data_IF_059767707118
#
_entry.id   IF_059767707118
#
_cell.length_a   1.000
_cell.length_b   1.000
_cell.length_c   1.000
_cell.angle_alpha   90.00
_cell.angle_beta   90.00
_cell.angle_gamma   90.00
#
_symmetry.space_group_name_H-M   'P 1'
#
loop_
_entity.id
_entity.type
_entity.pdbx_description
1 polymer ?
#
# COMPACT_ATOMS: atom_id res chain seq x y z
N UNK A 1 21.85 9.08 -19.17
CA UNK A 1 21.24 8.59 -18.43
C UNK A 1 19.85 9.79 -18.33
N UNK A 2 19.00 9.69 -18.78
CA UNK A 2 17.69 10.00 -18.51
C UNK A 2 17.10 10.06 -17.76
N UNK A 3 16.90 10.64 -16.41
CA UNK A 3 16.43 10.28 -14.94
C UNK A 3 14.85 11.22 -15.61
N UNK A 4 13.51 10.52 -15.42
CA UNK A 4 12.26 11.35 -15.16
C UNK A 4 11.83 11.29 -13.87
N UNK A 5 11.67 12.35 -12.98
CA UNK A 5 11.31 12.60 -11.78
C UNK A 5 9.29 13.09 -12.28
N UNK A 6 8.81 12.26 -11.51
CA UNK A 6 7.32 12.83 -11.06
C UNK A 6 6.78 13.21 -9.77
N UNK A 7 5.49 13.46 -9.85
CA UNK A 7 5.18 13.92 -8.00
C UNK A 7 4.44 13.46 -7.56
N UNK A 8 5.36 12.21 -7.60
CA UNK A 8 4.92 10.45 -7.15
C UNK A 8 2.71 10.22 -7.12
N UNK A 9 2.13 11.19 -7.86
CA UNK A 9 1.32 10.82 -8.63
C UNK A 9 1.45 9.09 -9.32
N UNK A 10 -0.07 8.19 -8.89
CA UNK A 10 -0.16 7.06 -9.70
C UNK A 10 -0.65 7.54 -11.32
N UNK A 11 -1.14 8.55 -11.73
CA UNK A 11 -1.19 9.64 -12.96
C UNK A 11 -0.06 9.84 -13.24
N UNK A 12 1.04 10.67 -12.64
CA UNK A 12 2.46 11.18 -12.40
C UNK A 12 3.17 9.99 -13.27
N UNK A 13 3.37 8.75 -12.05
CA UNK A 13 4.10 7.59 -13.29
C UNK A 13 3.63 7.45 -14.44
N UNK A 14 2.71 6.91 -15.43
CA UNK A 14 1.98 6.92 -16.41
C UNK A 14 3.03 7.82 -17.29
N UNK A 15 2.74 9.01 -16.75
CA UNK A 15 3.32 9.99 -17.40
C UNK A 15 4.65 9.93 -17.89
N UNK A 16 5.58 9.51 -16.60
CA UNK A 16 6.86 9.64 -16.90
C UNK A 16 7.04 8.53 -17.71
N UNK A 17 6.14 7.17 -17.60
CA UNK A 17 6.61 6.15 -18.07
C UNK A 17 5.97 6.39 -19.86
N UNK A 18 5.17 6.74 -20.71
CA UNK A 18 5.06 7.46 -21.71
C UNK A 18 6.42 7.99 -22.25
N UNK A 19 7.05 8.74 -21.63
CA UNK A 19 8.10 9.37 -21.90
C UNK A 19 9.35 8.75 -21.97
N UNK A 20 9.46 7.91 -21.32
CA UNK A 20 10.47 6.59 -20.77
C UNK A 20 10.53 5.45 -21.86
N UNK A 21 9.33 5.10 -22.45
CA UNK A 21 9.03 4.48 -23.12
C UNK A 21 9.61 4.49 -24.47
N UNK A 22 10.07 5.34 -25.30
CA UNK A 22 10.93 5.98 -26.06
C UNK A 22 12.19 5.42 -25.88
N UNK A 23 12.97 5.78 -24.99
CA UNK A 23 13.90 5.79 -24.50
C UNK A 23 14.37 4.46 -24.30
N UNK A 24 16.02 4.17 -25.08
CA UNK A 24 16.59 3.24 -24.13
C UNK A 24 16.91 2.99 -22.88
N UNK A 25 17.38 3.62 -22.26
CA UNK A 25 18.19 4.05 -21.21
C UNK A 25 17.72 5.07 -19.77
N UNK A 26 16.61 4.44 -18.85
CA UNK A 26 15.85 5.70 -18.82
C UNK A 26 15.68 4.92 -17.17
N UNK A 27 15.90 5.80 -16.31
CA UNK A 27 15.68 5.84 -14.34
C UNK A 27 14.16 6.83 -14.34
N UNK A 28 13.41 5.94 -13.86
CA UNK A 28 12.36 6.89 -13.26
C UNK A 28 11.90 7.15 -11.57
N UNK A 29 11.76 8.04 -11.39
CA UNK A 29 12.03 8.67 -9.60
C UNK A 29 11.13 8.97 -9.00
N UNK A 30 10.77 8.53 -8.28
CA UNK A 30 9.64 9.79 -6.95
C UNK A 30 10.51 11.29 -6.92
N UNK A 31 9.89 11.85 -7.20
CA UNK A 31 10.66 13.07 -6.56
C UNK A 31 10.85 13.07 -4.86
N UNK A 32 9.84 12.80 -4.23
CA UNK A 32 10.46 12.57 -3.05
C UNK A 32 11.71 11.46 -2.34
N UNK A 33 12.22 10.65 -3.51
CA UNK A 33 12.95 9.72 -3.53
C UNK A 33 14.26 10.15 -4.03
N UNK A 34 14.15 11.43 -5.09
CA UNK A 34 15.47 12.12 -6.10
C UNK A 34 16.18 12.35 -4.92
N UNK A 35 17.32 11.87 -5.70
CA UNK A 35 19.30 12.14 -5.35
C UNK A 35 19.82 13.05 -6.16
N UNK A 36 20.22 14.25 -6.49
CA UNK A 36 20.73 14.36 -7.34
C UNK A 36 22.12 13.83 -7.99
N UNK A 37 22.33 13.30 -9.03
CA UNK A 37 23.66 12.86 -9.82
C UNK A 37 24.56 13.49 -10.95
N UNK A 38 25.56 13.24 -10.60
CA UNK A 38 26.59 14.46 -12.05
C UNK A 38 26.05 13.48 -13.13
N UNK A 39 25.62 12.45 -13.58
CA UNK A 39 26.05 11.74 -14.75
C UNK A 39 24.24 11.43 -15.76
N UNK A 40 23.39 12.24 -14.84
CA UNK A 40 22.15 11.68 -14.99
C UNK A 40 21.37 13.34 -15.55
N UNK A 41 20.95 13.09 -17.13
CA UNK A 41 20.11 14.13 -17.32
C UNK A 41 18.60 14.15 -17.07
N UNK A 42 18.13 15.25 -16.10
CA UNK A 42 17.06 15.00 -15.17
C UNK A 42 15.93 16.06 -15.79
N UNK A 43 14.71 14.80 -16.16
CA UNK A 43 13.81 15.97 -16.79
C UNK A 43 12.40 15.67 -15.91
N UNK A 44 11.90 17.00 -15.30
CA UNK A 44 10.89 16.96 -14.77
C UNK A 44 9.69 16.88 -15.31
N UNK A 45 8.86 15.60 -14.88
CA UNK A 45 7.31 14.99 -15.32
C UNK A 45 6.38 16.17 -15.00
N UNK A 46 6.09 17.06 -15.45
CA UNK A 46 4.54 17.11 -15.14
C UNK A 46 3.23 16.00 -15.20
N UNK A 47 2.16 15.91 -14.54
CA UNK A 47 1.32 14.85 -14.46
C UNK A 47 0.44 15.51 -15.66
N UNK A 48 0.38 14.44 -16.73
CA UNK A 48 -0.60 15.01 -18.10
C UNK A 48 -1.38 13.84 -18.55
N UNK A 49 -2.66 14.47 -18.21
CA UNK A 49 -3.79 13.56 -18.18
C UNK A 49 -4.22 12.27 -19.85
N UNK A 50 -4.34 13.26 -20.84
CA UNK A 50 -3.68 12.91 -21.75
C UNK A 50 -2.68 11.57 -21.97
N UNK A 51 -2.25 11.89 -21.72
CA UNK A 51 -0.70 10.44 -21.54
C UNK A 51 -1.23 9.47 -20.94
N UNK A 52 -1.58 9.98 -19.39
CA UNK A 52 -1.89 8.90 -18.59
C UNK A 52 -2.77 8.57 -19.42
N UNK A 53 -4.20 8.31 -20.11
CA UNK A 53 -5.04 7.79 -20.31
C UNK A 53 -4.67 6.88 -21.21
N UNK A 54 -4.00 7.45 -22.38
CA UNK A 54 -2.93 6.62 -23.51
C UNK A 54 -2.59 5.78 -23.22
N UNK A 55 -1.26 5.78 -22.19
CA UNK A 55 -1.02 4.30 -21.36
C UNK A 55 -1.60 3.33 -20.56
N UNK A 56 -2.83 3.94 -20.20
CA UNK A 56 -3.82 2.94 -18.81
C UNK A 56 -4.54 2.23 -20.43
N UNK A 57 -5.32 2.94 -21.10
CA UNK A 57 -6.19 2.53 -21.59
C UNK A 57 -4.91 1.46 -22.70
N UNK A 58 -3.83 1.86 -23.01
CA UNK A 58 -3.16 0.73 -24.37
C UNK A 58 -2.73 -0.35 -23.16
N UNK A 59 -2.78 -0.50 -21.81
CA UNK A 59 -2.67 -1.24 -20.72
C UNK A 59 -3.81 -2.43 -21.55
N UNK A 60 -5.44 -1.82 -20.62
CA UNK A 60 -6.49 -2.72 -20.75
C UNK A 60 -6.92 -2.93 -21.91
N UNK A 61 -6.71 -2.69 -23.07
CA UNK A 61 -6.83 -2.89 -24.72
C UNK A 61 -6.03 -3.85 -25.06
N UNK A 62 -4.80 -3.54 -24.81
CA UNK A 62 -3.47 -4.94 -25.41
C UNK A 62 -2.79 -5.93 -24.39
N UNK A 63 -3.49 -5.43 -23.18
CA UNK A 63 -2.73 -6.27 -21.92
C UNK A 63 -3.81 -6.96 -20.81
N UNK A 64 -3.69 -7.22 -20.46
CA UNK A 64 -4.61 -7.84 -19.00
C UNK A 64 -4.98 -7.11 -17.99
N UNK A 65 -5.97 -7.06 -17.25
CA UNK A 65 -5.94 -6.43 -16.18
C UNK A 65 -5.21 -6.67 -15.33
N UNK A 66 -4.95 -8.42 -14.96
CA UNK A 66 -3.96 -8.48 -13.87
C UNK A 66 -2.61 -7.91 -14.34
N UNK A 67 -2.36 -7.26 -15.24
CA UNK A 67 -0.60 -6.58 -15.42
C UNK A 67 -1.20 -5.48 -14.89
N UNK A 68 -1.86 -4.70 -14.86
CA UNK A 68 -2.67 -3.33 -14.09
C UNK A 68 -2.87 -3.75 -12.63
N UNK A 69 -3.34 -4.04 -11.90
CA UNK A 69 -3.28 -5.28 -10.70
C UNK A 69 -1.64 -4.51 -10.10
N UNK A 70 -1.11 -5.28 -10.92
CA UNK A 70 0.06 -5.43 -10.48
C UNK A 70 1.48 -4.35 -10.53
N UNK A 71 1.07 -3.53 -11.66
CA UNK A 71 1.44 -1.99 -11.69
C UNK A 71 1.09 -1.53 -10.33
N UNK A 72 -0.22 -1.61 -10.07
CA UNK A 72 -0.83 -0.83 -8.70
C UNK A 72 -0.14 -1.46 -7.73
N UNK A 73 -0.18 -2.83 -7.07
CA UNK A 73 0.33 -3.06 -6.20
C UNK A 73 1.74 -2.52 -5.67
N UNK A 74 2.57 -2.08 -6.90
CA UNK A 74 4.37 -1.73 -7.13
C UNK A 74 4.22 -0.81 -6.92
N UNK A 75 3.37 0.25 -7.03
CA UNK A 75 3.44 1.98 -6.76
C UNK A 75 2.95 1.55 -5.13
N UNK A 76 2.20 1.08 -4.35
CA UNK A 76 2.08 0.90 -3.34
C UNK A 76 3.16 0.30 -2.67
N UNK A 77 4.28 0.22 -3.10
CA UNK A 77 5.31 -0.79 -2.39
C UNK A 77 6.05 -0.08 -1.61
N UNK A 78 6.28 1.22 -2.45
CA UNK A 78 7.26 2.24 -1.56
C UNK A 78 8.72 1.82 -1.45
N UNK A 79 8.98 0.54 -2.63
CA UNK A 79 10.54 0.75 -2.53
C UNK A 79 11.13 1.33 -3.22
N UNK A 80 12.47 1.55 -3.30
CA UNK A 80 12.91 2.41 -4.28
C UNK A 80 12.79 1.75 -5.20
N UNK A 81 13.41 2.34 -6.66
CA UNK A 81 13.55 1.89 -7.99
C UNK A 81 12.33 0.82 -8.41
N UNK A 82 11.36 0.98 -8.04
CA UNK A 82 10.06 -0.01 -8.25
C UNK A 82 9.35 0.92 -9.48
N UNK A 83 9.69 2.20 -9.39
CA UNK A 83 8.99 2.93 -10.88
C UNK A 83 10.01 2.64 -12.18
N UNK A 84 11.07 2.24 -11.92
CA UNK A 84 11.58 2.30 -13.12
C UNK A 84 11.26 0.41 -13.75
N UNK A 85 11.62 -0.23 -12.56
CA UNK A 85 10.67 -2.07 -12.91
C UNK A 85 9.28 -1.91 -13.54
N UNK A 86 8.60 -0.79 -13.10
CA UNK A 86 7.40 -0.79 -13.91
C UNK A 86 7.82 -0.97 -15.22
N UNK A 87 8.27 0.10 -15.77
CA UNK A 87 8.79 0.57 -17.12
C UNK A 87 9.26 -0.95 -17.83
N UNK A 88 10.57 -1.50 -17.11
CA UNK A 88 10.84 -2.56 -17.68
C UNK A 88 9.57 -3.90 -17.58
N UNK A 89 8.94 -3.60 -16.74
CA UNK A 89 7.47 -4.91 -16.67
C UNK A 89 7.13 -4.64 -18.08
N UNK A 90 6.73 -3.49 -17.82
CA UNK A 90 5.90 -3.25 -19.25
C UNK A 90 6.22 -2.79 -20.62
N UNK A 91 7.78 -2.96 -20.83
CA UNK A 91 8.45 -3.30 -21.98
C UNK A 91 8.45 -4.82 -22.28
N UNK A 92 8.67 -5.58 -21.84
CA UNK A 92 8.79 -7.07 -21.23
C UNK A 92 6.64 -7.74 -21.61
N UNK A 93 6.18 -6.98 -21.35
CA UNK A 93 4.62 -7.34 -21.88
C UNK A 93 3.91 -6.94 -22.83
N UNK A 94 5.00 -5.93 -23.60
CA UNK A 94 4.57 -5.15 -24.96
C UNK A 94 4.99 -6.29 -26.05
N UNK A 95 5.95 -6.65 -25.48
CA UNK A 95 6.69 -7.26 -26.75
C UNK A 95 6.77 -8.85 -26.54
N UNK A 96 5.93 -9.57 -25.33
CA UNK A 96 5.75 -10.72 -25.25
C UNK A 96 4.56 -11.08 -25.29
N UNK A 97 3.72 -10.03 -24.54
CA UNK A 97 2.06 -10.03 -24.39
C UNK A 97 2.01 -10.81 -22.63
N UNK A 98 0.60 -11.21 -22.20
CA UNK A 98 0.31 -11.63 -21.40
C UNK A 98 0.92 -12.59 -20.78
N UNK A 99 1.63 -13.44 -21.52
CA UNK A 99 2.10 -15.21 -21.24
C UNK A 99 3.28 -14.98 -20.62
N UNK A 100 3.61 -13.78 -20.19
CA UNK A 100 5.02 -13.45 -20.28
C UNK A 100 5.20 -13.66 -18.46
N UNK A 101 4.03 -12.99 -17.70
CA UNK A 101 3.78 -13.26 -16.47
C UNK A 101 3.60 -14.88 -15.53
N UNK A 102 4.09 -15.96 -16.51
CA UNK A 102 3.99 -17.39 -16.28
C UNK A 102 6.00 -17.55 -16.32
N UNK A 103 6.24 -16.74 -17.12
CA UNK A 103 7.76 -16.34 -17.71
C UNK A 103 8.80 -16.45 -15.83
N UNK A 104 8.95 -17.84 -15.16
CA UNK A 104 9.51 -17.34 -13.78
C UNK A 104 11.23 -17.71 -13.67
N UNK A 105 11.34 -17.34 -14.97
CA UNK A 105 13.32 -17.80 -14.99
C UNK A 105 13.65 -16.26 -15.83
N UNK A 106 12.18 -15.32 -15.76
CA UNK A 106 12.62 -13.77 -15.90
C UNK A 106 13.08 -13.34 -14.26
N UNK A 107 14.35 -12.53 -14.11
CA UNK A 107 14.78 -11.49 -12.65
C UNK A 107 13.42 -10.56 -12.89
N UNK A 108 12.99 -9.46 -13.73
CA UNK A 108 11.76 -8.61 -13.39
C UNK A 108 10.48 -8.92 -13.56
N UNK A 109 10.62 -10.17 -14.08
CA UNK A 109 9.11 -10.73 -13.64
C UNK A 109 9.26 -11.53 -12.16
N UNK A 110 10.34 -12.13 -11.32
CA UNK A 110 10.30 -12.57 -10.16
C UNK A 110 10.26 -11.46 -9.24
N UNK A 111 10.84 -10.50 -9.43
CA UNK A 111 10.78 -8.77 -8.38
C UNK A 111 9.65 -8.44 -8.57
N UNK A 112 8.76 -8.26 -9.63
CA UNK A 112 7.53 -7.70 -10.01
C UNK A 112 6.88 -8.74 -9.19
N UNK A 113 6.30 -10.49 -9.37
CA UNK A 113 5.77 -11.30 -8.17
C UNK A 113 6.19 -10.87 -6.91
N UNK A 114 7.40 -10.98 -6.59
CA UNK A 114 7.67 -10.76 -5.28
C UNK A 114 7.69 -9.30 -3.98
N UNK A 115 7.78 -8.23 -4.82
CA UNK A 115 7.17 -7.30 -4.33
C UNK A 115 5.45 -7.14 -4.08
N UNK A 116 4.97 -7.44 -5.14
CA UNK A 116 3.73 -7.72 -5.24
C UNK A 116 2.88 -8.58 -4.39
N UNK A 117 3.60 -9.54 -3.96
CA UNK A 117 3.09 -10.63 -3.19
C UNK A 117 3.33 -10.18 -1.73
N UNK A 118 4.27 -8.76 -1.47
CA UNK A 118 4.86 -8.37 -0.17
C UNK A 118 3.64 -7.36 0.16
N UNK A 119 3.15 -6.81 -1.01
CA UNK A 119 1.75 -5.36 -0.67
C UNK A 119 1.05 -6.04 0.26
N UNK A 120 0.45 -7.48 -0.98
CA UNK A 120 -0.83 -8.40 -1.11
C UNK A 120 -0.79 -8.99 0.19
N UNK A 121 0.17 -9.59 0.74
CA UNK A 121 0.27 -10.63 1.95
C UNK A 121 0.27 -9.33 3.14
N UNK A 122 1.08 -8.15 2.88
CA UNK A 122 0.86 -7.36 4.23
C UNK A 122 -0.73 -7.17 4.28
N UNK A 123 -1.61 -6.08 3.62
CA UNK A 123 -2.86 -5.61 3.52
C UNK A 123 -3.27 -7.34 3.85
N UNK A 124 -3.60 -8.37 3.41
CA UNK A 124 -3.85 -9.83 4.34
C UNK A 124 -3.68 -9.39 5.83
N UNK A 125 -2.51 -9.42 6.13
CA UNK A 125 -1.83 -9.00 7.80
C UNK A 125 -3.29 -8.34 8.41
N UNK A 126 -3.11 -7.13 7.83
CA UNK A 126 -4.10 -5.73 8.33
C UNK A 126 -5.37 -5.94 8.59
N UNK A 127 -5.86 -6.71 7.56
CA UNK A 127 -7.16 -7.16 7.69
C UNK A 127 -7.82 -8.18 9.39
N UNK A 128 -6.69 -8.58 9.76
CA UNK A 128 -6.34 -9.27 11.09
C UNK A 128 -6.09 -8.54 12.32
N UNK A 129 -5.13 -7.88 11.77
CA UNK A 129 -4.42 -7.09 12.87
C UNK A 129 -4.78 -5.36 13.49
N UNK A 130 -6.00 -4.83 12.72
CA UNK A 130 -6.41 -3.79 13.02
C UNK A 130 -6.77 -3.57 14.18
N UNK A 131 -6.82 -2.99 15.18
CA UNK A 131 -7.82 -2.82 16.39
C UNK A 131 -7.69 -1.66 16.79
N UNK A 132 -9.67 -1.67 16.83
CA UNK A 132 -10.34 -0.43 16.84
C UNK A 132 -10.76 0.02 18.31
N UNK A 133 -10.30 1.15 18.74
CA UNK A 133 -11.32 2.02 19.65
C UNK A 133 -12.51 2.13 19.39
N UNK A 134 -13.48 2.39 20.25
CA UNK A 134 -14.72 3.68 20.06
C UNK A 134 -13.94 4.86 20.72
N UNK A 135 -14.46 5.91 19.78
CA UNK A 135 -14.13 7.36 20.32
C UNK A 135 -15.38 7.83 21.08
N UNK A 136 -16.49 7.70 20.42
CA UNK A 136 -17.71 8.67 20.66
C UNK A 136 -18.62 6.91 19.85
N UNK A 137 -19.67 7.30 20.44
CA UNK A 137 -20.75 6.25 20.32
C UNK A 137 -20.77 5.87 18.79
N UNK A 138 -20.55 4.67 18.38
CA UNK A 138 -20.55 4.35 17.09
C UNK A 138 -19.45 4.95 15.92
N UNK A 139 -18.55 5.19 16.45
CA UNK A 139 -16.85 5.91 16.05
C UNK A 139 -16.00 5.27 16.59
N UNK A 140 -14.95 4.47 15.19
CA UNK A 140 -14.42 3.98 15.74
C UNK A 140 -12.79 4.58 14.90
N UNK A 141 -11.56 4.24 15.87
CA UNK A 141 -10.44 4.52 15.04
C UNK A 141 -9.27 3.45 15.75
N UNK A 142 -8.78 3.02 14.22
CA UNK A 142 -7.66 2.20 14.57
C UNK A 142 -6.53 3.19 13.89
N UNK A 143 -5.35 2.88 14.95
CA UNK A 143 -3.75 3.21 14.27
C UNK A 143 -3.14 1.71 13.72
N UNK A 144 -2.15 2.72 12.30
CA UNK A 144 -1.62 1.39 12.02
C UNK A 144 -0.32 1.63 11.48
N UNK A 145 1.03 1.27 11.63
CA UNK A 145 2.48 1.13 11.32
C UNK A 145 2.74 0.24 9.76
N UNK A 146 1.85 0.16 8.86
CA UNK A 146 2.62 -0.21 7.69
C UNK A 146 3.62 -0.44 7.07
N UNK A 147 4.62 -1.32 6.33
CA UNK A 147 5.55 -0.96 5.66
C UNK A 147 5.29 -0.37 4.24
N UNK A 148 4.31 -0.72 3.69
CA UNK A 148 4.16 -0.35 2.29
C UNK A 148 2.36 0.21 2.15
N UNK A 149 2.08 0.92 1.45
CA UNK A 149 1.17 2.09 1.52
C UNK A 149 -0.62 0.98 1.12
N UNK A 150 -1.25 0.62 2.08
CA UNK A 150 -1.84 -0.73 1.68
C UNK A 150 -3.48 0.07 2.22
N UNK A 151 -3.33 1.07 2.86
CA UNK A 151 -4.88 1.55 2.85
C UNK A 151 -5.68 1.57 1.99
N UNK A 152 -5.51 1.79 0.58
CA UNK A 152 -6.30 1.85 -0.61
C UNK A 152 -6.70 0.30 -0.59
N UNK A 153 -6.00 -0.88 -0.51
CA UNK A 153 -6.39 -2.30 -0.16
C UNK A 153 -7.46 -2.90 0.94
N UNK A 154 -7.35 -1.91 1.83
CA UNK A 154 -8.18 -2.39 3.20
C UNK A 154 -9.61 -2.11 3.33
N UNK A 155 -9.75 -0.59 2.21
CA UNK A 155 -11.19 -0.10 2.05
C UNK A 155 -12.31 -1.03 1.79
N UNK A 156 -12.68 -1.90 0.86
CA UNK A 156 -13.13 -2.79 0.86
C UNK A 156 -13.48 -4.00 1.76
N UNK A 157 -12.55 -4.27 2.51
CA UNK A 157 -13.15 -5.09 3.64
C UNK A 157 -13.40 -4.50 4.62
N UNK A 158 -13.04 -3.73 5.19
CA UNK A 158 -13.66 -2.99 6.52
C UNK A 158 -14.86 -1.99 5.96
N UNK A 159 -14.86 -1.60 5.21
CA UNK A 159 -16.57 -1.21 4.73
C UNK A 159 -17.14 -2.08 4.63
N UNK A 160 -17.38 -3.24 4.13
CA UNK A 160 -18.35 -4.43 4.26
C UNK A 160 -18.49 -5.07 5.69
N UNK A 161 -16.94 -5.06 6.54
CA UNK A 161 -17.45 -5.28 7.88
C UNK A 161 -18.00 -4.53 8.90
N UNK A 162 -17.71 -3.35 8.67
CA UNK A 162 -17.99 -2.46 9.33
C UNK A 162 -19.47 -1.23 8.65
N UNK A 163 -20.11 -1.69 8.39
CA UNK A 163 -20.96 -0.96 7.36
C UNK A 163 -22.25 -0.43 7.83
N UNK A 164 -22.20 -0.72 9.35
CA UNK A 164 -23.32 0.08 10.17
C UNK A 164 -22.73 1.27 11.29
N UNK A 165 -21.21 1.08 10.95
CA UNK A 165 -19.99 2.17 12.16
C UNK A 165 -19.18 2.88 11.12
N UNK A 166 -18.60 4.34 11.67
CA UNK A 166 -18.22 5.32 11.32
C UNK A 166 -16.70 4.31 11.59
N UNK A 167 -15.50 4.36 10.96
CA UNK A 167 -14.68 4.39 11.14
C UNK A 167 -13.26 5.50 10.15
N UNK A 168 -12.65 5.29 11.29
CA UNK A 168 -10.64 5.84 11.12
C UNK A 168 -9.82 4.84 10.89
N UNK A 169 -9.33 4.49 9.60
CA UNK A 169 -7.94 3.89 9.94
C UNK A 169 -6.64 4.77 9.69
N UNK A 170 -6.24 4.95 10.42
CA UNK A 170 -4.48 6.03 10.24
C UNK A 170 -3.40 5.21 10.06
N UNK A 171 -2.40 5.13 9.34
CA UNK A 171 -1.27 5.12 9.14
C UNK A 171 -0.72 6.33 9.50
N UNK A 172 0.15 5.64 10.91
CA UNK A 172 1.06 6.86 10.86
C UNK A 172 2.37 7.07 10.57
N UNK A 173 3.01 6.38 9.51
CA UNK A 173 4.17 6.20 8.98
C UNK A 173 4.14 7.41 8.25
N UNK A 174 2.50 7.40 7.33
CA UNK A 174 2.04 8.15 6.04
C UNK A 174 1.53 9.35 6.40
N UNK A 175 0.94 9.58 7.60
CA UNK A 175 0.16 10.43 8.73
C UNK A 175 -1.49 10.49 7.29
N UNK A 176 -1.91 9.70 6.50
CA UNK A 176 -2.78 9.51 5.76
C UNK A 176 -4.08 8.19 6.44
N UNK A 177 -5.08 8.72 6.47
CA UNK A 177 -6.06 7.91 6.76
C UNK A 177 -7.57 7.45 6.16
N UNK A 178 -7.80 6.13 6.31
CA UNK A 178 -9.29 5.68 5.49
C UNK A 178 -10.07 6.36 6.54
N UNK A 179 -11.39 7.37 5.74
CA UNK A 179 -12.27 7.57 6.71
C UNK A 179 -13.82 7.62 6.07
N UNK A 180 -14.63 6.63 6.67
CA UNK A 180 -15.52 5.92 6.81
C UNK A 180 -16.63 6.45 7.24
N UNK A 181 -17.95 7.10 6.73
CA UNK A 181 -19.19 7.59 7.31
C UNK A 181 -20.49 6.73 6.62
N UNK A 182 -20.22 5.44 6.67
CA UNK A 182 -21.44 4.32 6.03
C UNK A 182 -21.80 4.65 4.85
N UNK A 183 -21.73 5.98 4.11
CA UNK A 183 -22.27 6.19 2.37
C UNK A 183 -20.49 6.63 1.67
N UNK A 184 -20.08 6.87 1.71
CA UNK A 184 -18.49 7.47 1.66
C UNK A 184 -17.39 6.88 2.30
N UNK A 185 -16.60 6.74 1.63
CA UNK A 185 -15.01 6.57 1.81
C UNK A 185 -14.25 7.09 1.08
N UNK A 186 -12.92 7.93 1.67
CA UNK A 186 -12.05 8.67 1.32
C UNK A 186 -10.93 8.51 2.20
N UNK A 187 -9.67 8.52 1.49
CA UNK A 187 -8.33 8.51 1.91
C UNK A 187 -7.96 10.10 2.12
N UNK A 188 -7.63 10.95 2.89
CA UNK A 188 -7.21 11.97 3.39
C UNK A 188 -6.14 11.85 4.11
N UNK A 189 -5.32 12.99 4.13
CA UNK A 189 -3.95 13.51 5.07
C UNK A 189 -4.69 13.63 6.42
N UNK A 190 -3.79 13.00 7.43
CA UNK A 190 -4.34 13.31 8.42
C UNK A 190 -3.29 13.27 9.83
N UNK A 191 -3.59 14.49 10.74
CA UNK A 191 -2.85 15.29 10.92
C UNK A 191 -2.28 14.68 12.52
N UNK A 192 -0.89 15.25 12.77
CA UNK A 192 -0.52 14.50 13.83
C UNK A 192 -0.94 14.87 15.22
N UNK A 193 -1.72 16.38 14.95
CA UNK A 193 -2.43 17.29 16.01
C UNK A 193 -3.65 16.18 16.47
N UNK A 194 -4.20 15.85 15.29
CA UNK A 194 -5.51 14.93 15.41
C UNK A 194 -5.15 13.46 16.09
N UNK A 195 -3.56 13.21 16.00
CA UNK A 195 -3.61 11.85 16.72
C UNK A 195 -3.38 11.61 17.67
N UNK A 196 -2.81 12.58 19.09
CA UNK A 196 -2.78 12.90 20.10
C UNK A 196 -4.47 13.00 20.84
N UNK A 197 -5.64 13.57 20.00
CA UNK A 197 -6.79 13.76 20.75
C UNK A 197 -7.38 12.44 20.28
N UNK A 198 -7.21 11.38 19.87
CA UNK A 198 -7.60 10.24 19.00
C UNK A 198 -7.13 9.38 19.70
N UNK A 199 -5.79 9.01 20.07
CA UNK A 199 -5.19 8.09 20.80
C UNK A 199 -5.27 8.53 22.33
N UNK A 200 -5.51 9.54 22.91
CA UNK A 200 -5.41 9.80 24.35
C UNK A 200 -7.20 10.38 24.61
N UNK A 201 -7.87 9.78 23.96
CA UNK A 201 -9.05 9.98 23.51
C UNK A 201 -9.86 8.60 24.98
N UNK A 202 -10.76 9.70 26.16
CA UNK A 202 -10.97 8.55 27.36
C UNK A 202 -11.96 7.67 26.94
N UNK A 203 -11.23 6.34 25.53
CA UNK A 203 -12.26 5.26 26.03
C UNK A 203 -12.01 4.50 27.21
N UNK A 204 -13.08 3.89 28.03
CA UNK A 204 -13.33 2.68 28.98
C UNK A 204 -12.30 1.79 28.84
N UNK A 205 -11.75 1.79 28.12
CA UNK A 205 -10.75 0.32 27.78
C UNK A 205 -11.67 -0.81 27.16
N UNK A 206 -13.17 -0.71 27.43
CA UNK A 206 -13.73 -1.73 26.85
C UNK A 206 -13.79 -2.79 25.62
N UNK A 207 -13.30 -1.75 24.61
CA UNK A 207 -12.86 -2.65 23.26
C UNK A 207 -11.68 -3.04 23.53
N UNK A 208 -10.84 -2.55 24.30
CA UNK A 208 -9.31 -3.43 24.61
C UNK A 208 -9.75 -4.70 25.42
N UNK A 209 -10.35 -4.62 26.57
CA UNK A 209 -10.80 -5.48 27.13
C UNK A 209 -11.24 -6.85 26.31
N UNK A 210 -11.93 -6.36 25.52
CA UNK A 210 -12.79 -7.27 24.17
C UNK A 210 -11.67 -8.27 23.85
N UNK A 211 -10.48 -7.64 23.43
CA UNK A 211 -9.60 -7.79 22.23
C UNK A 211 -8.88 -8.96 23.47
N UNK A 212 -8.25 -8.36 24.51
CA UNK A 212 -7.56 -8.98 25.34
C UNK A 212 -8.48 -10.50 26.18
N UNK A 213 -9.23 -10.49 25.70
CA UNK A 213 -10.62 -10.93 26.71
C UNK A 213 -10.74 -12.53 25.77
N UNK A 214 -10.92 -12.09 23.92
CA UNK A 214 -10.82 -12.87 22.73
C UNK A 214 -9.54 -13.59 22.82
N UNK A 215 -8.69 -12.94 22.84
CA UNK A 215 -7.28 -13.49 22.88
C UNK A 215 -6.66 -14.58 23.64
N UNK A 216 -6.97 -14.38 25.17
CA UNK A 216 -7.04 -15.34 25.70
C UNK A 216 -7.62 -16.43 26.04
N UNK A 217 -9.14 -16.36 25.25
CA UNK A 217 -10.35 -17.14 25.44
C UNK A 217 -9.65 -18.54 23.87
N UNK A 218 -9.21 -17.78 23.09
CA UNK A 218 -9.21 -18.92 21.71
C UNK A 218 -7.14 -19.36 21.91
N UNK A 219 -6.81 -18.91 22.91
CA UNK A 219 -5.02 -19.40 23.05
C UNK A 219 -5.16 -20.13 23.87
N UNK A 220 -4.58 -21.51 23.67
CA UNK A 220 -4.09 -22.62 24.06
C UNK A 220 -2.53 -22.66 24.75
N UNK A 221 -2.40 -22.69 25.76
CA UNK A 221 -0.76 -22.51 26.37
C UNK A 221 -0.21 -23.40 25.92
N UNK A 222 -0.58 -24.91 25.63
CA UNK A 222 0.19 -25.93 25.54
C UNK A 222 0.65 -26.01 23.37
N UNK A 223 0.00 -25.05 22.80
CA UNK A 223 0.59 -25.02 21.79
C UNK A 223 1.07 -23.50 21.42
N UNK A 224 1.49 -23.24 22.62
CA UNK A 224 2.41 -21.77 22.56
C UNK A 224 3.66 -21.85 21.29
N UNK A 225 4.11 -21.23 20.24
CA UNK A 225 5.17 -21.41 19.72
C UNK A 225 5.33 -19.57 19.47
N UNK A 226 6.68 -19.32 19.99
CA UNK A 226 7.19 -17.82 20.08
C UNK A 226 7.82 -17.96 18.59
N UNK A 227 8.37 -19.04 18.15
CA UNK A 227 8.99 -18.50 16.81
C UNK A 227 7.91 -18.16 15.29
N UNK A 228 7.14 -19.21 15.48
CA UNK A 228 5.69 -19.54 14.08
C UNK A 228 4.94 -17.84 14.61
N UNK A 229 5.06 -17.66 15.86
CA UNK A 229 4.15 -16.74 16.08
C UNK A 229 4.89 -15.19 15.32
N UNK A 230 6.37 -14.94 15.79
CA UNK A 230 6.86 -13.78 14.81
C UNK A 230 6.86 -14.46 13.35
N UNK A 231 7.09 -15.01 12.99
CA UNK A 231 7.15 -15.44 11.40
C UNK A 231 5.23 -14.83 10.98
N UNK A 232 4.09 -15.31 11.50
CA UNK A 232 3.32 -15.11 11.01
C UNK A 232 2.89 -13.52 11.07
N UNK A 233 3.27 -12.80 12.60
CA UNK A 233 2.77 -11.95 12.78
C UNK A 233 3.88 -11.04 13.48
N UNK A 234 4.96 -10.31 12.15
CA UNK A 234 6.22 -9.80 13.02
C UNK A 234 6.05 -8.83 14.08
N UNK A 235 7.53 -8.29 14.80
CA UNK A 235 7.19 -7.98 16.00
C UNK A 235 6.87 -6.63 15.78
N UNK A 236 7.26 -5.57 14.82
CA UNK A 236 7.25 -4.42 14.34
C UNK A 236 5.83 -4.06 14.35
N UNK A 237 4.70 -4.90 14.36
CA UNK A 237 3.52 -4.89 14.33
C UNK A 237 2.85 -4.50 16.16
N UNK A 238 3.54 -5.13 16.77
CA UNK A 238 2.95 -5.40 18.21
C UNK A 238 2.87 -4.37 19.13
N UNK A 239 3.42 -3.20 18.39
CA UNK A 239 2.96 -1.94 18.99
C UNK A 239 1.36 -1.19 18.77
N UNK A 240 0.94 -1.82 18.06
CA UNK A 240 -0.74 -1.81 18.00
C UNK A 240 -2.00 -2.65 18.05
N UNK A 241 -1.40 -3.92 19.01
CA UNK A 241 -1.69 -5.10 19.36
C UNK A 241 -2.01 -4.72 21.03
N UNK A 242 -3.04 -4.41 21.31
CA UNK A 242 -2.97 -3.91 23.00
C UNK A 242 -2.79 -5.47 23.95
N UNK A 243 -3.51 -7.02 23.11
CA UNK A 243 -3.35 -7.92 23.76
C UNK A 243 -2.10 -8.21 23.86
N UNK A 244 -1.03 -8.14 23.34
CA UNK A 244 0.31 -8.45 23.23
C UNK A 244 1.40 -7.44 24.57
N UNK A 245 0.50 -6.38 25.06
CA UNK A 245 1.22 -5.44 26.04
C UNK A 245 0.98 -5.86 27.33
#
# INVERSE_FOLDING_TARGET
MKEFVYDNSFEGLFTAIFYAYTEKDSIITKNKDYLPSLLNEVLEVKTEIDKFERVYNSILTKLDNSVLIKIYHLYLSDIKETDTLVLNYLKLCYSYGASINLAKNNDIIILVDKYSRRVTCEAHRFTGFVRFKEITPLNFYASIEPDHNILPLLINHFTKRFSDQNFIIHDLKRNTAIIYNKKNVTITEFNKEDDNIFLNSNSDGYFENLWKTFYSSVNIKERENPKLRRQYMPKRYWNHLTELK
#
